data_IF_480498561864
#
_entry.id   IF_480498561864
#
_cell.length_a   1.000
_cell.length_b   1.000
_cell.length_c   1.000
_cell.angle_alpha   90.00
_cell.angle_beta   90.00
_cell.angle_gamma   90.00
#
_symmetry.space_group_name_H-M   'P 1'
#
loop_
_entity.id
_entity.type
_entity.pdbx_description
1 polymer ?
#
# COMPACT_ATOMS: atom_id res chain seq x y z
N UNK A 1 -8.86 -3.00 11.24
CA UNK A 1 -9.07 -3.83 10.26
C UNK A 1 -9.50 -5.61 10.08
N UNK A 2 -11.10 -5.28 9.44
CA UNK A 2 -11.52 -7.02 8.99
C UNK A 2 -10.64 -7.24 7.91
N UNK A 3 -10.36 -8.68 8.03
CA UNK A 3 -9.32 -9.31 6.59
C UNK A 3 -9.75 -10.25 6.15
N UNK A 4 -10.80 -10.70 5.55
CA UNK A 4 -11.52 -11.97 4.81
C UNK A 4 -10.81 -12.16 4.13
N UNK A 5 -9.89 -14.22 3.95
CA UNK A 5 -9.43 -14.71 3.21
C UNK A 5 -10.50 -15.88 2.19
N UNK A 6 -10.59 -15.67 1.25
CA UNK A 6 -11.51 -17.30 -0.03
C UNK A 6 -10.49 -17.20 -1.12
N UNK A 7 -11.16 -18.14 -1.73
CA UNK A 7 -10.85 -18.53 -3.01
C UNK A 7 -11.59 -18.75 -4.04
N UNK A 8 -13.00 -17.48 -3.85
CA UNK A 8 -14.09 -16.98 -4.69
C UNK A 8 -13.66 -16.32 -6.40
N UNK A 9 -14.91 -16.34 -7.05
CA UNK A 9 -15.13 -15.31 -8.22
C UNK A 9 -14.87 -14.01 -7.68
N UNK A 10 -14.32 -13.33 -8.28
CA UNK A 10 -14.57 -11.52 -7.85
C UNK A 10 -15.96 -11.05 -7.61
N UNK A 11 -16.80 -11.71 -8.36
CA UNK A 11 -18.15 -11.62 -7.75
C UNK A 11 -18.45 -12.30 -6.34
N UNK A 12 -18.33 -13.14 -6.14
CA UNK A 12 -18.34 -13.93 -4.95
C UNK A 12 -17.93 -13.14 -3.49
N UNK A 13 -16.90 -12.46 -3.62
CA UNK A 13 -16.00 -11.83 -3.15
C UNK A 13 -16.44 -10.51 -2.73
N UNK A 14 -17.08 -10.13 -3.76
CA UNK A 14 -18.02 -8.47 -4.16
C UNK A 14 -19.08 -8.70 -2.89
N UNK A 15 -20.00 -9.45 -3.60
CA UNK A 15 -21.46 -9.98 -2.94
C UNK A 15 -21.25 -9.86 -1.44
N UNK A 16 -19.93 -10.84 -0.42
CA UNK A 16 -19.60 -11.22 0.44
C UNK A 16 -19.04 -9.83 1.25
N UNK A 17 -18.32 -8.87 0.46
CA UNK A 17 -17.72 -7.85 1.25
C UNK A 17 -18.72 -6.89 1.14
N UNK A 18 -20.00 -6.56 0.13
CA UNK A 18 -21.23 -6.02 0.97
C UNK A 18 -21.92 -6.30 1.87
N UNK A 19 -22.28 -7.96 1.93
CA UNK A 19 -23.14 -8.39 2.71
C UNK A 19 -22.40 -8.17 4.18
N UNK A 20 -20.83 -8.14 4.64
CA UNK A 20 -20.34 -7.51 5.45
C UNK A 20 -20.07 -6.23 6.02
N UNK A 21 -20.28 -5.24 4.79
CA UNK A 21 -20.29 -4.08 5.10
C UNK A 21 -22.47 -3.98 5.48
N UNK A 22 -22.99 -4.43 5.32
CA UNK A 22 -24.17 -4.37 5.79
C UNK A 22 -24.35 -4.41 7.36
N UNK A 23 -23.81 -5.97 7.47
CA UNK A 23 -23.62 -6.18 8.99
C UNK A 23 -23.03 -5.33 9.68
N UNK A 24 -21.57 -4.87 9.38
CA UNK A 24 -21.43 -4.11 10.28
C UNK A 24 -21.83 -2.78 10.03
N UNK A 25 -22.44 -1.99 9.71
CA UNK A 25 -23.37 -0.71 9.08
C UNK A 25 -24.75 -1.59 10.69
N UNK A 26 -25.51 -2.22 10.28
CA UNK A 26 -26.25 -2.63 11.15
C UNK A 26 -25.80 -3.06 12.96
N UNK A 27 -24.49 -3.61 13.26
CA UNK A 27 -23.66 -3.32 14.32
C UNK A 27 -22.96 -2.07 14.78
N UNK A 28 -24.07 -0.79 13.88
CA UNK A 28 -23.18 0.63 14.58
C UNK A 28 -21.97 0.77 13.55
N UNK A 29 -21.03 -0.57 13.00
CA UNK A 29 -19.68 0.44 13.19
C UNK A 29 -20.00 1.26 10.96
N UNK A 30 -19.03 1.90 11.40
CA UNK A 30 -18.76 2.66 10.20
C UNK A 30 -17.55 2.56 8.94
N UNK A 31 -17.53 1.23 8.43
CA UNK A 31 -16.80 0.83 7.53
C UNK A 31 -16.49 2.09 6.64
N UNK A 32 -14.68 2.33 6.38
CA UNK A 32 -14.69 3.39 5.42
C UNK A 32 -14.03 3.00 4.37
N UNK A 33 -13.36 1.97 4.55
CA UNK A 33 -12.72 1.17 2.62
C UNK A 33 -12.97 -0.29 3.04
N UNK A 34 -13.10 -0.42 1.76
CA UNK A 34 -13.39 -1.87 0.99
C UNK A 34 -12.49 -1.97 0.12
N UNK A 35 -11.39 -3.35 0.22
CA UNK A 35 -10.28 -3.46 -0.36
C UNK A 35 -10.86 -5.28 -1.03
N UNK A 36 -10.50 -5.33 -2.23
CA UNK A 36 -10.57 -6.67 -2.67
C UNK A 36 -8.99 -7.09 -3.61
N UNK A 37 -8.66 -7.87 -3.01
CA UNK A 37 -7.64 -8.25 -3.54
C UNK A 37 -7.14 -9.51 -4.17
N UNK A 38 -5.88 -9.78 -5.09
CA UNK A 38 -6.05 -11.28 -5.49
C UNK A 38 -4.71 -11.39 -5.78
N UNK A 39 -3.98 -12.61 -5.92
CA UNK A 39 -2.34 -12.61 -5.92
C UNK A 39 -2.24 -12.58 -7.73
N UNK A 40 -1.38 -11.97 -7.91
CA UNK A 40 -0.71 -11.35 -9.42
C UNK A 40 -0.69 -12.37 -9.96
N UNK A 41 -1.03 -13.70 -9.92
CA UNK A 41 -1.24 -14.78 -10.81
C UNK A 41 -2.30 -15.60 -10.91
N UNK A 42 -3.55 -14.88 -10.44
CA UNK A 42 -4.64 -15.23 -10.68
C UNK A 42 -5.21 -15.15 -12.10
N UNK A 43 -6.11 -15.76 -12.54
CA UNK A 43 -6.49 -15.88 -13.82
C UNK A 43 -7.42 -14.28 -14.45
N UNK A 44 -7.58 -13.84 -13.49
CA UNK A 44 -8.42 -12.30 -13.34
C UNK A 44 -7.69 -11.27 -14.51
N UNK A 45 -6.09 -11.47 -13.29
CA UNK A 45 -5.02 -10.43 -13.60
C UNK A 45 -4.76 -10.08 -15.14
N UNK A 46 -5.39 -8.95 -15.62
CA UNK A 46 -4.82 -8.35 -16.89
C UNK A 46 -3.05 -8.60 -16.94
N UNK A 47 -3.12 -9.79 -18.61
CA UNK A 47 -1.76 -9.78 -19.32
C UNK A 47 -1.58 -8.57 -20.14
N UNK A 48 -2.18 -7.20 -20.64
CA UNK A 48 -2.16 -6.00 -20.85
C UNK A 48 -1.93 -5.01 -19.97
N UNK A 49 -1.62 -4.04 -20.19
CA UNK A 49 -2.49 -2.81 -19.58
C UNK A 49 -3.82 -2.85 -19.59
N UNK A 50 -4.30 -1.97 -18.41
CA UNK A 50 -5.69 -1.54 -18.12
C UNK A 50 -5.60 -0.51 -17.79
N UNK A 51 -7.29 0.50 -18.00
CA UNK A 51 -7.00 1.68 -17.18
C UNK A 51 -8.72 1.83 -16.69
N UNK A 52 -9.08 0.69 -16.11
CA UNK A 52 -10.02 0.81 -15.51
C UNK A 52 -9.89 1.11 -14.04
N UNK A 53 -9.32 0.93 -13.05
CA UNK A 53 -8.41 1.69 -11.85
C UNK A 53 -8.11 0.28 -11.28
N UNK A 54 -7.95 -0.50 -11.85
CA UNK A 54 -7.05 -1.68 -10.91
C UNK A 54 -5.59 -1.17 -11.21
N UNK A 55 -5.06 -2.04 -10.14
CA UNK A 55 -3.40 -1.70 -9.75
C UNK A 55 -2.53 -2.66 -9.77
N UNK A 56 -1.73 -3.04 -9.54
CA UNK A 56 -0.73 -3.85 -8.77
C UNK A 56 -0.31 -3.26 -7.51
N UNK A 57 -0.14 -3.74 -6.36
CA UNK A 57 0.23 -3.08 -5.39
C UNK A 57 1.79 -4.07 -3.97
N UNK A 58 2.61 -3.79 -4.13
CA UNK A 58 3.55 -4.73 -3.71
C UNK A 58 4.17 -3.94 -2.17
N UNK A 59 4.06 -4.55 -0.94
CA UNK A 59 4.13 -4.52 0.28
C UNK A 59 6.09 -5.04 0.45
N UNK A 60 7.28 -3.80 0.33
CA UNK A 60 8.41 -4.24 1.14
C UNK A 60 8.67 -3.91 2.55
N UNK A 61 8.94 -4.91 3.15
CA UNK A 61 8.92 -4.75 4.41
C UNK A 61 9.76 -4.83 4.92
N UNK A 62 10.58 -3.90 5.60
CA UNK A 62 11.90 -3.69 5.89
C UNK A 62 12.36 -3.25 7.44
N UNK A 63 13.67 -4.00 8.12
CA UNK A 63 13.85 -4.09 9.18
C UNK A 63 14.78 -2.74 9.25
N UNK A 64 14.42 -1.93 10.23
CA UNK A 64 15.39 -0.49 9.79
C UNK A 64 16.23 -0.83 11.11
N UNK A 65 17.68 0.06 11.51
CA UNK A 65 18.14 -0.33 12.35
C UNK A 65 17.64 1.44 13.25
N UNK A 66 17.76 1.34 14.44
CA UNK A 66 17.89 2.74 15.25
C UNK A 66 18.53 3.53 14.47
N UNK A 67 18.02 4.87 14.46
CA UNK A 67 18.60 6.02 13.90
C UNK A 67 18.66 5.93 12.15
N UNK A 68 18.25 5.23 11.84
CA UNK A 68 18.23 5.46 10.09
C UNK A 68 17.20 6.33 10.12
N UNK A 69 17.68 7.18 8.91
CA UNK A 69 16.78 8.24 8.24
C UNK A 69 16.08 7.46 7.55
N UNK A 70 14.44 7.93 8.03
CA UNK A 70 14.11 7.81 7.49
C UNK A 70 13.38 8.51 6.50
N UNK A 71 13.39 9.77 6.25
CA UNK A 71 12.92 11.14 5.99
C UNK A 71 13.87 10.73 4.19
N UNK A 72 15.40 10.49 4.09
CA UNK A 72 16.06 10.33 3.25
C UNK A 72 15.70 9.17 2.42
N UNK A 73 15.57 7.59 3.23
CA UNK A 73 14.60 6.44 2.47
C UNK A 73 13.19 6.92 1.84
N UNK A 74 12.19 7.67 2.57
CA UNK A 74 11.11 8.42 1.82
C UNK A 74 11.29 9.02 0.69
N UNK A 75 12.65 9.55 0.95
CA UNK A 75 12.72 10.65 -0.78
C UNK A 75 12.95 9.80 -2.06
N UNK A 76 13.81 8.48 -1.33
CA UNK A 76 14.63 7.30 -1.92
C UNK A 76 13.72 6.83 -2.68
N UNK A 77 12.39 6.40 -2.32
CA UNK A 77 11.33 5.25 -2.94
C UNK A 77 10.51 5.98 -4.14
N UNK A 78 10.47 7.28 -3.75
CA UNK A 78 9.11 7.95 -4.53
C UNK A 78 9.87 8.22 -5.98
N UNK A 79 10.83 7.97 -7.02
CA UNK A 79 11.28 7.52 -7.95
C UNK A 79 10.48 6.10 -8.45
N UNK A 80 10.14 5.15 -7.59
CA UNK A 80 10.01 4.08 -7.91
C UNK A 80 8.12 3.97 -7.75
N UNK A 81 7.51 5.14 -7.42
CA UNK A 81 6.33 5.03 -6.98
C UNK A 81 5.55 4.68 -5.74
N UNK A 82 6.67 4.65 -5.28
CA UNK A 82 6.44 3.96 -3.82
C UNK A 82 6.07 5.01 -2.43
N UNK A 83 5.74 4.69 -1.44
CA UNK A 83 5.53 5.45 -0.04
C UNK A 83 6.26 4.38 0.72
N UNK A 84 7.02 5.14 1.62
CA UNK A 84 7.52 4.48 3.38
C UNK A 84 6.34 5.00 4.25
N UNK A 85 5.51 3.92 4.93
CA UNK A 85 4.67 3.90 5.90
C UNK A 85 5.08 4.94 6.78
N UNK A 86 4.41 5.70 7.87
CA UNK A 86 4.64 6.55 8.87
C UNK A 86 5.37 5.88 10.09
N UNK A 87 4.43 5.02 10.02
CA UNK A 87 3.95 4.01 11.77
C UNK A 87 5.16 3.11 11.90
N UNK A 88 5.98 2.78 12.53
CA UNK A 88 6.76 1.50 12.36
C UNK A 88 5.53 0.22 13.35
N UNK A 89 5.63 -1.17 12.64
CA UNK A 89 4.52 -2.25 12.20
C UNK A 89 4.97 -2.52 13.82
N UNK A 90 6.17 -2.45 13.93
CA UNK A 90 6.86 -3.05 14.89
C UNK A 90 8.22 -2.70 15.49
N UNK A 91 8.26 -2.14 16.84
CA UNK A 91 9.65 -2.06 17.57
C UNK A 91 10.32 -2.95 18.12
N UNK A 92 11.16 -3.69 17.98
CA UNK A 92 12.28 -4.09 18.70
C UNK A 92 13.15 -3.93 20.22
N UNK A 93 13.40 -4.84 21.09
CA UNK A 93 13.94 -4.60 22.12
C UNK A 93 15.52 -3.21 21.96
N UNK A 94 15.89 -4.04 20.70
CA UNK A 94 17.59 -3.30 20.28
C UNK A 94 16.82 -1.31 19.45
N UNK A 95 15.57 -1.44 19.56
CA UNK A 95 15.06 -0.16 19.05
C UNK A 95 14.94 -0.25 17.52
N UNK A 96 15.38 -1.56 16.92
CA UNK A 96 15.56 -1.59 15.08
C UNK A 96 13.57 -1.59 15.44
N UNK A 97 13.22 -1.17 14.36
CA UNK A 97 11.67 -1.32 13.84
C UNK A 97 11.44 -1.89 12.49
N UNK A 98 9.91 -2.03 12.34
CA UNK A 98 9.64 -2.43 10.92
C UNK A 98 9.24 -1.73 10.20
N UNK A 99 9.18 -1.27 9.02
CA UNK A 99 8.46 -0.65 8.15
C UNK A 99 8.20 -0.99 6.51
N UNK A 100 6.84 -0.37 6.23
CA UNK A 100 6.58 -1.11 4.74
C UNK A 100 6.39 -0.11 3.98
N UNK A 101 7.60 -0.09 2.88
CA UNK A 101 7.35 0.31 1.42
C UNK A 101 6.39 -0.27 0.51
N UNK A 102 5.51 0.68 0.20
CA UNK A 102 4.29 0.25 -0.81
C UNK A 102 4.16 0.79 -1.80
N UNK A 103 4.65 0.57 -3.05
CA UNK A 103 4.72 0.67 -4.45
C UNK A 103 3.12 0.24 -5.01
N UNK A 104 2.62 0.83 -5.62
CA UNK A 104 1.32 1.02 -6.64
C UNK A 104 1.61 1.19 -7.84
N UNK A 105 1.57 0.12 -9.23
CA UNK A 105 1.50 0.41 -10.92
C UNK A 105 0.45 0.34 -11.27
N UNK A 106 -0.46 1.47 -11.80
CA UNK A 106 -1.09 1.68 -12.04
C UNK A 106 -1.17 1.56 -13.24
N UNK A 107 -2.36 1.48 -14.87
CA UNK A 107 -1.99 0.95 -16.34
C UNK A 107 -0.74 0.46 -16.46
N UNK A 108 -0.75 -0.81 -15.61
CA UNK A 108 0.49 -1.85 -16.30
C UNK A 108 0.30 -2.90 -16.15
N UNK A 109 0.98 -3.84 -17.30
CA UNK A 109 0.69 -5.49 -17.15
C UNK A 109 1.32 -5.74 -16.05
N UNK A 110 1.08 -7.29 -15.61
CA UNK A 110 2.01 -8.22 -14.45
C UNK A 110 3.62 -8.00 -14.95
N UNK A 111 4.03 -7.90 -15.63
CA UNK A 111 5.30 -8.21 -16.28
C UNK A 111 6.09 -6.78 -16.29
N UNK A 112 5.26 -5.53 -16.37
CA UNK A 112 5.87 -4.48 -16.09
C UNK A 112 5.70 -3.87 -14.90
N UNK A 113 4.69 -4.67 -13.96
CA UNK A 113 4.91 -4.33 -12.44
C UNK A 113 5.89 -5.23 -11.58
N UNK A 114 6.13 -6.24 -12.11
CA UNK A 114 7.43 -7.00 -11.51
C UNK A 114 8.40 -6.01 -11.94
N UNK A 115 9.15 -5.52 -12.99
CA UNK A 115 10.05 -5.21 -13.17
C UNK A 115 10.37 -3.18 -12.58
N UNK A 116 9.37 -3.11 -12.28
CA UNK A 116 9.20 -1.90 -11.52
C UNK A 116 9.37 -2.46 -9.95
N UNK A 117 8.85 -3.41 -9.22
CA UNK A 117 9.54 -4.02 -8.26
C UNK A 117 10.63 -4.52 -8.37
N UNK A 118 11.72 -4.86 -8.75
CA UNK A 118 12.48 -5.38 -8.89
C UNK A 118 13.68 -4.10 -8.85
N UNK A 119 13.37 -2.77 -9.73
CA UNK A 119 13.89 -1.74 -9.56
C UNK A 119 13.83 -1.15 -8.24
N UNK A 120 12.76 -1.28 -7.53
CA UNK A 120 12.45 -0.55 -5.99
C UNK A 120 13.37 -1.58 -4.92
N UNK A 121 13.11 -2.96 -5.37
CA UNK A 121 14.10 -3.88 -4.23
C UNK A 121 15.87 -3.64 -4.67
N UNK A 122 16.28 -3.37 -5.74
CA UNK A 122 17.58 -2.81 -6.05
C UNK A 122 17.78 -1.74 -5.55
N UNK A 123 16.90 -0.36 -5.58
CA UNK A 123 17.11 0.91 -4.35
C UNK A 123 16.93 0.17 -2.97
N UNK A 124 16.10 -0.03 -2.15
CA UNK A 124 16.11 -0.91 -1.45
C UNK A 124 17.32 -1.81 -0.72
N UNK A 125 18.19 -2.20 -1.44
CA UNK A 125 19.44 -3.10 -1.17
C UNK A 125 20.48 -3.26 -0.62
N UNK A 126 20.62 -2.10 0.45
CA UNK A 126 21.32 -1.44 1.56
C UNK A 126 20.31 -1.75 2.91
N UNK A 127 19.48 -2.06 2.61
CA UNK A 127 18.25 -2.59 3.58
C UNK A 127 18.32 -3.86 3.99
N UNK A 128 17.47 -4.05 5.11
CA UNK A 128 16.92 -5.37 5.39
C UNK A 128 15.57 -5.59 5.03
N UNK A 129 15.26 -6.37 3.94
CA UNK A 129 14.06 -6.64 3.31
C UNK A 129 14.00 -7.88 4.05
N UNK A 130 12.86 -7.91 4.74
CA UNK A 130 11.92 -9.52 5.91
C UNK A 130 10.81 -9.85 4.86
N UNK A 131 10.16 -9.27 4.00
CA UNK A 131 8.78 -9.77 3.36
C UNK A 131 8.63 -9.04 2.34
N UNK A 132 8.33 -9.82 1.32
CA UNK A 132 7.95 -8.68 -0.06
C UNK A 132 6.50 -9.60 -0.48
N UNK A 133 5.58 -8.99 0.39
CA UNK A 133 3.92 -9.30 -0.59
C UNK A 133 3.77 -8.61 -2.11
N UNK A 134 3.17 -9.41 -3.08
CA UNK A 134 2.54 -8.59 -4.22
C UNK A 134 1.51 -8.79 -4.78
N UNK A 135 0.20 -7.68 -4.75
CA UNK A 135 -1.08 -8.09 -5.19
C UNK A 135 -1.61 -7.42 -6.03
N UNK A 136 -3.04 -8.28 -6.50
CA UNK A 136 -3.60 -6.98 -7.85
C UNK A 136 -4.51 -6.77 -7.17
N UNK A 137 -5.02 -5.72 -7.21
CA UNK A 137 -6.37 -4.82 -6.61
C UNK A 137 -7.04 -4.77 -7.56
N UNK A 138 -8.16 -5.56 -7.14
CA UNK A 138 -9.53 -5.66 -8.23
C UNK A 138 -10.66 -4.73 -7.90
N UNK A 139 -10.41 -4.29 -6.59
CA UNK A 139 -11.24 -3.16 -6.35
C UNK A 139 -11.15 -2.50 -4.92
N UNK A 140 -11.33 -1.17 -5.12
CA UNK A 140 -11.08 -0.52 -3.70
C UNK A 140 -12.32 1.02 -4.06
N UNK A 141 -13.13 0.85 -2.70
CA UNK A 141 -13.78 1.69 -3.05
C UNK A 141 -13.11 3.03 -2.29
N UNK A 142 -11.79 3.12 -1.84
CA UNK A 142 -11.49 4.55 -1.11
C UNK A 142 -9.84 4.81 -1.51
N UNK A 143 -9.61 4.89 -2.47
CA UNK A 143 -7.87 5.72 -2.49
C UNK A 143 -7.36 6.44 -2.03
N UNK A 144 -8.27 7.13 -1.74
CA UNK A 144 -7.48 8.72 -0.76
C UNK A 144 -7.30 8.19 0.94
N UNK A 145 -7.90 7.40 0.94
CA UNK A 145 -7.38 7.02 2.64
C UNK A 145 -6.26 6.61 2.65
N UNK A 146 -4.98 6.43 1.96
CA UNK A 146 -3.62 6.52 2.02
C UNK A 146 -3.03 7.96 1.05
N UNK A 147 -4.03 8.24 0.81
CA UNK A 147 -3.23 10.33 0.18
C UNK A 147 -2.73 11.07 1.25
N UNK A 148 -3.41 10.74 2.66
CA UNK A 148 -2.92 11.20 3.72
C UNK A 148 -1.52 10.85 3.74
N UNK A 149 -0.89 9.32 4.10
CA UNK A 149 0.28 8.96 4.14
C UNK A 149 1.23 9.57 2.80
N UNK A 150 1.00 10.09 1.86
CA UNK A 150 1.85 10.58 0.89
C UNK A 150 1.98 12.14 1.22
N UNK A 151 1.67 12.69 1.61
CA UNK A 151 1.53 14.06 1.78
C UNK A 151 2.05 14.91 3.57
N UNK A 152 2.29 13.78 4.26
CA UNK A 152 2.53 14.04 5.54
C UNK A 152 4.11 14.54 5.85
N UNK A 153 4.83 14.09 4.31
CA UNK A 153 6.58 14.34 4.47
C UNK A 153 6.68 16.10 4.60
N UNK A 154 5.58 17.18 3.97
CA UNK A 154 6.07 18.27 3.38
C UNK A 154 5.19 18.86 5.45
N UNK A 155 6.40 19.92 5.63
CA UNK A 155 6.09 20.46 6.81
C UNK A 155 5.09 21.53 6.46
N UNK A 156 4.51 21.40 7.11
CA UNK A 156 3.39 22.76 6.98
C UNK A 156 3.72 23.89 7.02
N UNK A 157 3.91 24.71 5.90
CA UNK A 157 4.26 25.96 5.47
C UNK A 157 3.24 26.53 6.88
N UNK A 158 4.48 27.84 7.63
CA UNK A 158 3.70 28.34 8.49
C UNK A 158 2.59 29.54 7.98
N UNK A 159 1.72 29.91 8.47
CA UNK A 159 0.92 31.08 7.42
C UNK A 159 1.83 32.28 7.88
N UNK A 160 2.10 32.94 7.00
CA UNK A 160 2.32 33.94 6.52
C UNK A 160 1.54 35.05 7.33
N UNK A 161 1.92 35.50 8.63
CA UNK A 161 1.30 36.69 9.78
C UNK A 161 1.01 37.89 7.98
N UNK A 162 -0.56 37.97 8.83
CA UNK A 162 -1.12 39.23 8.60
C UNK A 162 -0.28 40.73 9.00
N UNK A 163 0.29 41.09 8.45
CA UNK A 163 0.71 42.59 8.91
C UNK A 163 -0.30 43.55 8.89
N UNK A 164 -0.61 43.79 10.11
CA UNK A 164 -1.70 45.41 9.56
C UNK A 164 -0.97 46.54 9.24
#
# INVERSE_FOLDING_TARGET
>A
MLTLRGSRTYAQESARAEGTVRRLRADGFRPVRVKIESSPWAAEVPRLPCSDGRYFEHHVKLLLAAGTDTAALAECVVPHGAHLSWNARRVRDDAAHERFVTQRCHGVAAEEAGRALDGLLDALAPLRVLEVEREFVLHDSDVSVDEGWLDEGRPAGRPEGIRR
#
